data_IF_759165570149
#
_entry.id   IF_759165570149
#
_cell.length_a   1.000
_cell.length_b   1.000
_cell.length_c   1.000
_cell.angle_alpha   90.00
_cell.angle_beta   90.00
_cell.angle_gamma   90.00
#
_symmetry.space_group_name_H-M   'P 1'
#
loop_
_entity.id
_entity.type
_entity.pdbx_description
1 polymer ?
#
# COMPACT_ATOMS: atom_id res chain seq x y z
N UNK A 1 -29.07 7.01 24.01
CA UNK A 1 -28.50 7.95 22.52
C UNK A 1 -27.12 8.27 22.22
N UNK A 2 -26.31 7.64 21.64
CA UNK A 2 -25.66 8.05 20.12
C UNK A 2 -24.31 6.51 20.40
N UNK A 3 -24.67 5.00 19.42
CA UNK A 3 -24.82 4.17 19.62
C UNK A 3 -23.70 3.81 17.95
N UNK A 4 -22.83 5.19 17.28
CA UNK A 4 -22.50 5.15 16.17
C UNK A 4 -21.35 5.26 16.06
N UNK A 5 -20.45 5.91 16.69
CA UNK A 5 -18.77 5.71 16.38
C UNK A 5 -18.03 4.48 16.89
N UNK A 6 -18.50 3.39 17.64
CA UNK A 6 -17.60 2.54 17.72
C UNK A 6 -17.80 1.25 16.75
N UNK A 7 -18.88 1.47 15.82
CA UNK A 7 -19.20 0.51 14.67
C UNK A 7 -18.04 0.14 13.69
N UNK A 8 -17.79 2.12 13.38
CA UNK A 8 -16.68 2.04 12.29
C UNK A 8 -15.37 1.48 12.78
N UNK A 9 -15.11 1.18 13.72
CA UNK A 9 -13.57 0.89 13.92
C UNK A 9 -13.00 -0.65 13.59
N UNK A 10 -14.82 -1.72 13.96
CA UNK A 10 -14.77 -3.12 13.87
C UNK A 10 -14.61 -3.22 12.47
N UNK A 11 -14.67 -2.32 11.70
CA UNK A 11 -14.42 -3.18 10.13
C UNK A 11 -12.96 -3.85 9.51
N UNK A 12 -11.57 -2.94 10.18
CA UNK A 12 -10.74 -3.56 10.37
C UNK A 12 -10.75 -5.11 10.87
N UNK A 13 -11.51 -5.04 11.83
CA UNK A 13 -11.17 -7.02 12.61
C UNK A 13 -11.88 -7.41 12.05
N UNK A 14 -12.96 -7.35 11.47
CA UNK A 14 -14.19 -8.00 10.70
C UNK A 14 -13.50 -8.64 8.75
N UNK A 15 -12.79 -7.79 8.39
CA UNK A 15 -12.27 -8.66 7.15
C UNK A 15 -11.21 -9.40 7.31
N UNK A 16 -10.98 -9.79 8.77
CA UNK A 16 -10.08 -11.09 8.82
C UNK A 16 -11.06 -12.15 9.06
N UNK A 17 -11.81 -12.54 8.87
CA UNK A 17 -12.49 -13.70 9.74
C UNK A 17 -13.57 -13.85 8.55
N UNK A 18 -13.56 -13.24 6.92
CA UNK A 18 -14.34 -14.19 6.16
C UNK A 18 -13.58 -14.91 4.94
N UNK A 19 -13.12 -16.43 5.42
CA UNK A 19 -12.53 -16.92 3.87
C UNK A 19 -11.12 -16.51 3.43
N UNK A 20 -10.02 -16.84 3.81
CA UNK A 20 -9.15 -16.54 3.60
C UNK A 20 -7.80 -17.34 3.10
N UNK A 21 -8.51 -18.08 1.66
CA UNK A 21 -7.60 -18.81 0.90
C UNK A 21 -6.07 -17.99 0.75
N UNK A 22 -5.10 -18.79 0.15
CA UNK A 22 -3.41 -18.69 -0.12
C UNK A 22 -3.66 -17.36 -1.18
N UNK A 23 -4.36 -17.04 -1.84
CA UNK A 23 -4.76 -16.13 -3.00
C UNK A 23 -5.28 -15.15 -2.11
N UNK A 24 -6.67 -14.60 -1.74
CA UNK A 24 -6.45 -13.10 -0.73
C UNK A 24 -5.49 -13.18 0.25
N UNK A 25 -4.52 -14.13 0.78
CA UNK A 25 -3.59 -13.50 1.89
C UNK A 25 -2.60 -12.70 1.12
N UNK A 26 -2.19 -13.36 0.24
CA UNK A 26 -1.23 -12.90 -1.25
C UNK A 26 -1.78 -11.32 -1.45
N UNK A 27 -2.42 -11.10 -1.41
CA UNK A 27 -3.67 -10.03 -1.96
C UNK A 27 -3.49 -8.73 -1.10
N UNK A 28 -3.58 -9.22 0.75
CA UNK A 28 -3.49 -8.92 2.09
C UNK A 28 -2.36 -8.29 2.09
N UNK A 29 -1.22 -9.19 1.86
CA UNK A 29 0.31 -8.68 1.80
C UNK A 29 1.05 -7.73 0.64
N UNK A 30 0.08 -7.94 -0.15
CA UNK A 30 0.92 -7.11 -1.30
C UNK A 30 0.17 -5.15 -0.72
N UNK A 31 -1.59 -5.29 -0.54
CA UNK A 31 -1.93 -4.03 -0.06
C UNK A 31 -0.94 -3.54 0.92
N UNK A 32 -0.52 -4.57 1.79
CA UNK A 32 0.18 -3.89 3.25
C UNK A 32 1.34 -3.73 2.94
N UNK A 33 2.31 -4.21 2.04
CA UNK A 33 3.71 -3.79 1.55
C UNK A 33 3.43 -2.41 0.92
N UNK A 34 2.64 -2.73 -0.15
CA UNK A 34 2.43 -1.23 -0.88
C UNK A 34 1.67 0.22 -0.39
N UNK A 35 1.02 0.18 0.59
CA UNK A 35 0.50 1.20 1.76
C UNK A 35 1.25 1.72 2.38
N UNK A 36 2.13 0.46 3.41
CA UNK A 36 3.70 0.91 4.13
C UNK A 36 4.85 1.50 3.18
N UNK A 37 5.07 1.53 2.17
CA UNK A 37 6.24 1.41 1.38
C UNK A 37 6.96 0.83 1.85
N UNK A 38 6.57 -0.96 1.94
CA UNK A 38 7.85 -1.60 2.84
C UNK A 38 9.10 -1.97 2.04
N UNK A 39 10.32 -1.57 2.05
CA UNK A 39 11.46 -1.88 0.86
C UNK A 39 12.14 -2.65 1.76
N UNK A 40 11.78 -3.39 2.09
CA UNK A 40 12.49 -5.31 2.48
C UNK A 40 11.42 -6.09 2.62
N UNK A 41 10.34 -6.44 1.64
CA UNK A 41 9.18 -7.47 2.00
C UNK A 41 10.04 -8.61 0.86
N UNK A 42 10.80 -9.62 0.96
CA UNK A 42 10.69 -10.70 0.80
C UNK A 42 10.22 -11.64 1.42
N UNK A 43 10.22 -13.39 0.50
CA UNK A 43 9.26 -14.63 1.46
C UNK A 43 10.13 -14.40 2.57
N UNK A 44 11.38 -14.88 2.85
CA UNK A 44 12.01 -14.95 4.38
C UNK A 44 11.65 -13.77 6.14
N UNK A 45 10.92 -12.65 5.23
CA UNK A 45 9.77 -11.62 5.97
C UNK A 45 8.46 -11.91 6.55
N UNK A 46 7.91 -13.04 5.71
CA UNK A 46 6.57 -13.71 5.81
C UNK A 46 6.35 -14.74 6.34
N UNK A 47 5.54 -14.83 7.60
CA UNK A 47 6.03 -16.06 8.41
C UNK A 47 4.58 -16.85 7.68
N UNK A 48 4.54 -18.24 7.29
CA UNK A 48 3.63 -18.73 6.66
C UNK A 48 2.85 -19.73 8.19
N UNK A 49 1.94 -19.64 8.35
CA UNK A 49 0.85 -20.29 9.53
C UNK A 49 -0.04 -21.46 8.59
N UNK A 50 0.04 -22.31 9.30
CA UNK A 50 -1.05 -23.22 8.65
C UNK A 50 -2.30 -23.68 9.48
N UNK A 51 -3.33 -22.80 9.57
CA UNK A 51 -4.38 -23.19 10.92
C UNK A 51 -4.84 -24.50 11.04
N UNK A 52 -5.77 -24.71 11.97
CA UNK A 52 -6.36 -25.87 12.17
C UNK A 52 -7.52 -26.37 10.97
N UNK A 53 -7.75 -25.33 10.50
CA UNK A 53 -8.24 -25.56 9.44
C UNK A 53 -7.75 -25.83 7.77
N UNK A 54 -6.60 -25.93 7.91
CA UNK A 54 -5.69 -26.33 6.75
C UNK A 54 -5.95 -24.83 5.54
N UNK A 55 -5.93 -23.76 6.46
CA UNK A 55 -5.74 -22.20 5.85
C UNK A 55 -4.12 -21.74 6.20
N UNK A 56 -3.69 -21.44 5.04
CA UNK A 56 -2.31 -20.94 4.37
C UNK A 56 -3.04 -19.06 5.58
N UNK A 57 -1.98 -18.97 6.48
CA UNK A 57 -1.76 -17.37 6.79
C UNK A 57 -0.68 -16.60 6.82
N UNK A 58 -0.44 -15.31 6.27
CA UNK A 58 0.42 -14.85 5.54
C UNK A 58 0.67 -14.17 6.82
N UNK A 59 1.42 -13.62 8.06
CA UNK A 59 2.06 -12.54 8.66
C UNK A 59 3.51 -12.21 8.08
N UNK A 60 3.37 -10.61 7.93
CA UNK A 60 4.37 -10.24 7.48
C UNK A 60 5.22 -9.58 8.67
N UNK A 61 6.74 -10.17 8.84
CA UNK A 61 7.04 -9.17 9.81
C UNK A 61 8.27 -8.64 9.25
N UNK A 62 8.99 -7.70 10.23
CA UNK A 62 10.52 -7.38 10.24
C UNK A 62 10.05 -6.11 9.01
N UNK A 63 9.33 -5.03 9.89
CA UNK A 63 8.90 -3.63 9.64
C UNK A 63 9.81 -2.68 9.60
N UNK A 64 11.13 -2.76 9.59
CA UNK A 64 12.02 -1.85 9.79
C UNK A 64 12.26 -0.96 8.65
N UNK A 65 11.90 -1.32 8.00
CA UNK A 65 12.11 -0.71 5.96
C UNK A 65 10.88 -0.52 5.67
N UNK A 66 9.81 0.08 6.42
CA UNK A 66 8.39 1.02 6.10
C UNK A 66 9.10 2.38 6.03
N UNK A 67 7.53 2.65 5.01
CA UNK A 67 7.96 4.26 5.08
C UNK A 67 9.31 4.98 4.35
N UNK A 68 9.54 4.10 3.56
CA UNK A 68 11.10 4.74 2.79
C UNK A 68 10.53 5.27 1.33
N UNK A 69 10.58 6.72 0.87
CA UNK A 69 10.17 7.02 0.03
C UNK A 69 11.66 7.36 -1.62
N UNK A 70 12.79 6.87 -0.76
CA UNK A 70 13.92 7.42 -2.05
C UNK A 70 15.31 6.47 -1.60
N UNK A 71 14.83 5.33 -1.31
CA UNK A 71 15.62 3.77 -1.24
C UNK A 71 16.18 3.80 -2.64
N UNK A 72 17.11 3.95 -3.47
CA UNK A 72 18.10 3.10 -4.35
C UNK A 72 18.03 1.72 -4.21
N UNK A 73 17.74 1.41 -2.53
CA UNK A 73 16.87 0.19 -2.06
C UNK A 73 16.02 -0.97 -3.09
N UNK A 74 16.27 -1.27 -3.81
CA UNK A 74 14.92 -1.75 -4.89
C UNK A 74 13.97 -2.37 -3.62
N UNK A 75 12.58 -1.94 -3.70
CA UNK A 75 11.82 -2.25 -2.73
C UNK A 75 11.24 -3.35 -3.40
N UNK A 76 11.61 -4.88 -2.65
CA UNK A 76 11.63 -6.00 -3.26
C UNK A 76 10.36 -6.86 -3.17
N UNK A 77 9.13 -6.08 -3.19
CA UNK A 77 7.70 -6.62 -3.71
C UNK A 77 7.75 -7.76 -4.61
N UNK A 78 8.65 -7.95 -5.33
CA UNK A 78 8.79 -8.77 -6.51
C UNK A 78 8.96 -10.46 -5.94
N UNK A 79 9.71 -10.77 -4.48
CA UNK A 79 9.66 -12.13 -4.39
C UNK A 79 8.01 -12.73 -4.16
N UNK A 80 7.02 -11.14 -3.53
CA UNK A 80 5.75 -11.69 -3.38
C UNK A 80 4.56 -11.86 -4.54
N UNK A 81 5.31 -10.98 -5.24
CA UNK A 81 4.43 -10.74 -6.85
C UNK A 81 4.96 -11.33 -7.97
N UNK A 82 5.56 -12.60 -8.19
CA UNK A 82 5.79 -13.10 -9.18
C UNK A 82 4.52 -14.53 -9.45
N UNK A 83 3.80 -14.38 -8.09
CA UNK A 83 2.52 -14.87 -8.13
C UNK A 83 1.81 -14.38 -9.42
N UNK A 84 0.64 -15.91 -9.22
CA UNK A 84 -0.17 -15.55 -10.42
C UNK A 84 -1.38 -14.23 -9.80
N UNK A 85 -1.50 -14.18 -8.59
CA UNK A 85 -2.30 -13.48 -7.88
C UNK A 85 -2.24 -11.99 -7.63
N UNK A 86 -0.55 -11.79 -8.19
CA UNK A 86 -0.63 -10.24 -7.87
C UNK A 86 -0.59 -9.73 -9.49
N UNK A 87 -0.81 -10.38 -10.13
CA UNK A 87 -0.96 -9.94 -11.41
C UNK A 87 -2.29 -10.06 -12.07
N UNK A 88 -3.18 -10.52 -11.18
CA UNK A 88 -4.14 -10.37 -11.22
C UNK A 88 -5.39 -9.03 -11.21
N UNK A 89 -6.57 -8.65 -11.69
CA UNK A 89 -7.20 -7.67 -11.25
C UNK A 89 -8.03 -7.42 -9.32
N UNK A 90 -7.57 -6.76 -9.11
CA UNK A 90 -8.33 -6.62 -7.57
C UNK A 90 -9.82 -6.92 -7.92
N UNK A 91 -10.23 -7.61 -6.92
CA UNK A 91 -11.74 -7.80 -6.50
C UNK A 91 -12.44 -6.13 -6.05
N UNK A 92 -14.04 -6.20 -6.44
CA UNK A 92 -14.54 -4.98 -6.43
C UNK A 92 -14.45 -4.66 -4.61
N UNK A 93 -14.40 -5.73 -4.20
CA UNK A 93 -14.47 -5.77 -2.86
C UNK A 93 -13.58 -5.19 -2.07
N UNK A 94 -11.89 -5.70 -2.80
CA UNK A 94 -10.30 -5.14 -2.34
C UNK A 94 -10.54 -3.40 -2.45
N UNK A 95 -10.62 -3.21 -4.00
CA UNK A 95 -11.09 -1.63 -4.40
C UNK A 95 -12.23 -0.65 -3.26
N UNK A 96 -13.41 -1.72 -3.04
CA UNK A 96 -14.02 -1.05 -1.96
C UNK A 96 -13.15 -0.27 -0.63
N UNK A 97 -12.46 -1.65 -0.19
CA UNK A 97 -12.09 -1.77 1.13
C UNK A 97 -10.47 -0.44 1.29
N UNK A 98 -9.67 -0.57 -0.36
CA UNK A 98 -8.42 -0.09 0.16
C UNK A 98 -9.32 1.78 -0.42
N UNK A 99 -9.99 2.09 -1.06
CA UNK A 99 -11.13 3.45 -1.45
C UNK A 99 -11.40 4.02 -0.40
N UNK A 100 -11.62 3.02 0.85
CA UNK A 100 -11.86 2.97 2.68
C UNK A 100 -10.99 3.68 2.99
N UNK A 101 -9.96 3.42 2.76
CA UNK A 101 -8.54 3.38 3.76
C UNK A 101 -8.56 5.24 4.09
N UNK A 102 -8.37 5.74 5.24
CA UNK A 102 -7.67 7.23 4.91
C UNK A 102 -6.43 7.31 6.09
N UNK A 103 -5.74 7.73 5.75
CA UNK A 103 -4.44 8.02 6.26
C UNK A 103 -4.30 9.09 7.34
N UNK A 104 -4.66 9.61 7.28
CA UNK A 104 -4.86 11.48 8.59
C UNK A 104 -5.92 10.74 9.37
N UNK A 105 -6.95 9.82 9.37
CA UNK A 105 -7.43 9.39 10.77
C UNK A 105 -6.56 7.92 10.92
N UNK A 106 -6.15 7.46 10.36
CA UNK A 106 -4.86 6.27 10.92
C UNK A 106 -3.92 7.41 11.89
N UNK A 107 -2.93 8.38 11.01
CA UNK A 107 -2.21 9.38 11.87
C UNK A 107 -2.90 10.05 13.15
N UNK A 108 -4.29 11.00 13.04
CA UNK A 108 -4.63 11.17 14.09
C UNK A 108 -4.97 9.85 15.24
N UNK A 109 -5.08 8.86 14.68
CA UNK A 109 -5.39 7.80 16.17
C UNK A 109 -3.83 7.67 16.77
N UNK A 110 -2.66 7.37 16.03
CA UNK A 110 -2.03 7.13 16.74
C UNK A 110 -1.22 8.29 17.53
N UNK A 111 -1.53 9.40 17.13
CA UNK A 111 -1.24 10.60 18.37
C UNK A 111 -2.01 10.13 19.26
N UNK A 112 -3.71 9.98 19.08
CA UNK A 112 -4.28 10.16 20.40
C UNK A 112 -3.73 8.43 21.13
N UNK A 113 -2.91 7.65 20.62
CA UNK A 113 -2.37 6.67 21.49
C UNK A 113 -0.92 7.20 22.02
N UNK A 114 -0.64 8.21 21.47
CA UNK A 114 0.88 8.91 22.53
C UNK A 114 1.78 8.74 21.56
N UNK A 115 1.49 8.65 20.05
CA UNK A 115 3.26 8.59 19.47
C UNK A 115 3.09 9.58 18.46
N UNK A 116 4.08 10.80 18.44
CA UNK A 116 4.08 11.63 18.07
C UNK A 116 4.38 11.29 16.52
N UNK A 117 3.81 10.51 15.86
CA UNK A 117 4.46 10.28 13.91
C UNK A 117 5.21 11.21 13.37
N UNK A 118 6.50 10.95 12.97
CA UNK A 118 7.39 11.92 12.55
C UNK A 118 7.46 12.35 10.89
N UNK A 119 7.71 12.99 10.75
CA UNK A 119 7.51 13.65 9.39
C UNK A 119 7.65 12.51 8.32
N UNK A 120 9.12 11.82 8.46
CA UNK A 120 9.58 10.73 8.35
C UNK A 120 8.80 9.62 7.80
N UNK A 121 7.72 8.94 8.40
CA UNK A 121 6.88 8.40 8.30
C UNK A 121 5.46 8.82 8.06
N UNK A 122 5.22 9.72 8.43
CA UNK A 122 3.57 10.68 8.25
C UNK A 122 3.86 11.16 6.73
N UNK A 123 4.98 11.43 6.29
CA UNK A 123 4.40 11.91 4.68
C UNK A 123 4.80 10.23 3.45
N UNK A 124 5.80 9.60 3.65
CA UNK A 124 5.28 8.20 2.95
C UNK A 124 4.18 7.58 3.39
N UNK A 125 3.84 7.82 4.40
CA UNK A 125 2.30 6.95 4.68
C UNK A 125 1.22 7.39 3.61
N UNK A 126 1.25 9.39 3.69
CA UNK A 126 0.42 9.36 3.33
C UNK A 126 0.42 9.44 1.25
N UNK A 127 1.96 9.24 1.42
CA UNK A 127 2.15 9.10 -0.37
C UNK A 127 2.03 7.95 -0.62
N UNK A 128 2.29 6.72 -0.29
CA UNK A 128 2.27 5.16 -0.51
C UNK A 128 0.37 4.83 -0.36
N UNK A 129 -0.12 5.69 0.12
CA UNK A 129 -1.87 5.18 0.77
C UNK A 129 -2.82 6.02 -0.60
N UNK A 130 -1.90 6.97 -1.18
CA UNK A 130 -2.46 7.75 -2.03
C UNK A 130 -2.25 6.67 -3.34
N UNK A 131 -0.90 6.30 -3.54
CA UNK A 131 -0.70 5.93 -4.48
C UNK A 131 -0.91 4.72 -5.01
N UNK A 132 -1.00 3.88 -3.62
CA UNK A 132 -2.23 2.52 -3.83
C UNK A 132 -3.66 2.92 -4.03
N UNK A 133 -4.41 3.68 -3.50
CA UNK A 133 -6.08 4.05 -3.71
C UNK A 133 -5.80 5.01 -5.51
N UNK A 134 -4.82 5.35 -5.72
CA UNK A 134 -5.03 5.54 -7.44
C UNK A 134 -4.53 4.82 -8.24
N UNK A 135 -3.38 3.77 -7.93
CA UNK A 135 -3.36 2.25 -8.98
C UNK A 135 -4.62 1.91 -8.70
N UNK A 136 -5.21 1.39 -7.24
CA UNK A 136 -6.52 0.76 -7.84
C UNK A 136 -7.73 1.21 -8.53
N UNK A 137 -7.85 1.93 -8.11
CA UNK A 137 -9.21 3.20 -9.01
C UNK A 137 -8.66 2.90 -10.53
N UNK A 138 -7.43 2.88 -11.11
CA UNK A 138 -6.82 2.90 -12.52
C UNK A 138 -6.72 1.64 -12.63
N UNK A 139 -7.31 0.56 -12.17
CA UNK A 139 -7.28 -1.06 -12.74
C UNK A 139 -5.70 -1.90 -12.79
N UNK A 140 -4.82 -0.74 -12.16
CA UNK A 140 -3.43 -1.55 -11.88
C UNK A 140 -3.42 -2.81 -10.75
N UNK A 141 -2.84 -3.97 -11.51
CA UNK A 141 -2.70 -4.68 -10.55
C UNK A 141 -1.76 -4.56 -9.27
N UNK A 142 -0.88 -5.45 -8.60
CA UNK A 142 -0.14 -5.26 -7.56
C UNK A 142 1.09 -5.22 -8.18
N UNK A 143 1.31 -6.11 -9.35
CA UNK A 143 2.56 -6.51 -9.91
C UNK A 143 2.44 -4.96 -10.69
N UNK A 144 1.77 -4.41 -11.54
CA UNK A 144 1.93 -2.74 -11.75
C UNK A 144 2.38 -2.20 -10.74
N UNK A 145 1.62 -2.19 -9.66
CA UNK A 145 2.34 -0.60 -8.95
C UNK A 145 3.22 -1.40 -8.11
N UNK A 146 4.22 -2.60 -8.24
CA UNK A 146 5.34 -2.54 -7.56
C UNK A 146 6.31 -2.61 -8.16
N UNK A 147 6.21 -2.54 -9.79
CA UNK A 147 6.78 -2.24 -10.64
C UNK A 147 7.07 -0.40 -10.85
N UNK A 148 6.15 -0.22 -10.55
CA UNK A 148 6.33 1.66 -10.52
C UNK A 148 7.05 2.15 -8.77
N UNK A 149 6.88 1.52 -8.09
CA UNK A 149 7.43 1.57 -6.45
C UNK A 149 8.59 1.04 -6.35
N UNK A 150 9.47 -0.06 -7.17
CA UNK A 150 10.35 -0.35 -7.36
C UNK A 150 11.53 0.46 -8.04
N UNK A 151 10.67 1.95 -8.93
CA UNK A 151 11.53 2.79 -9.49
C UNK A 151 12.76 1.83 -10.76
N UNK A 152 11.79 0.50 -11.23
CA UNK A 152 12.14 -0.38 -12.19
C UNK A 152 11.55 -0.28 -13.82
N UNK A 153 10.63 0.59 -13.77
CA UNK A 153 10.19 0.73 -15.09
C UNK A 153 10.77 1.32 -16.24
N UNK A 154 10.64 1.10 -17.44
CA UNK A 154 11.61 1.23 -18.00
C UNK A 154 11.65 2.71 -19.16
N UNK A 155 10.28 3.16 -19.03
CA UNK A 155 10.20 4.66 -18.69
C UNK A 155 10.19 5.15 -17.28
N UNK A 156 11.47 5.60 -16.99
CA UNK A 156 11.25 6.35 -15.69
C UNK A 156 10.48 7.67 -15.41
N UNK A 157 9.51 8.10 -16.12
CA UNK A 157 8.23 9.12 -15.99
C UNK A 157 7.46 8.32 -15.34
N UNK A 158 7.26 6.73 -15.37
CA UNK A 158 6.14 5.73 -14.06
C UNK A 158 7.28 5.21 -13.16
N UNK A 159 7.86 5.49 -12.90
CA UNK A 159 8.57 5.23 -11.36
C UNK A 159 8.21 6.02 -10.56
N UNK A 160 7.77 5.91 -9.44
CA UNK A 160 7.06 6.38 -8.33
C UNK A 160 7.96 7.66 -7.66
N UNK A 161 9.22 7.59 -7.79
CA UNK A 161 10.09 8.85 -7.26
C UNK A 161 10.24 9.93 -8.43
N UNK A 162 9.97 9.16 -9.37
CA UNK A 162 10.00 10.33 -10.47
C UNK A 162 8.44 11.08 -10.67
N UNK A 163 7.56 10.49 -10.08
CA UNK A 163 6.21 11.16 -9.34
C UNK A 163 5.87 11.94 -8.48
N UNK A 164 7.30 12.15 -7.45
CA UNK A 164 7.21 12.82 -6.20
C UNK A 164 7.07 14.44 -6.85
N UNK A 165 6.97 15.32 -6.00
CA UNK A 165 7.19 16.86 -5.62
C UNK A 165 8.43 16.71 -5.04
N UNK A 166 8.45 17.92 -4.96
CA UNK A 166 9.96 19.00 -4.84
C UNK A 166 10.11 18.70 -3.04
N UNK A 167 10.89 18.01 -2.76
CA UNK A 167 10.71 17.59 -0.93
C UNK A 167 11.77 18.46 -0.23
N UNK A 168 12.16 20.08 -0.98
CA UNK A 168 12.53 21.37 -0.24
C UNK A 168 11.07 22.10 -0.31
N UNK A 169 9.83 21.69 -0.57
CA UNK A 169 8.54 22.36 -0.28
C UNK A 169 8.13 22.36 0.90
N UNK A 170 6.73 22.98 1.57
CA UNK A 170 6.52 22.47 2.93
C UNK A 170 5.70 21.25 2.78
N UNK A 171 5.52 20.46 3.94
CA UNK A 171 5.05 19.06 3.65
C UNK A 171 3.58 18.89 3.14
N UNK A 172 2.61 19.89 3.35
CA UNK A 172 1.09 19.99 3.02
C UNK A 172 1.82 19.86 1.41
N UNK A 173 2.10 20.83 0.93
CA UNK A 173 2.63 21.57 -0.14
C UNK A 173 3.08 20.41 -1.27
N UNK A 174 4.11 19.74 -0.52
CA UNK A 174 4.77 18.53 -1.28
C UNK A 174 3.67 17.40 -1.54
N UNK A 175 2.96 16.94 -0.20
CA UNK A 175 2.34 15.81 -0.41
C UNK A 175 1.34 15.85 -1.40
N UNK A 176 0.38 17.29 -1.52
CA UNK A 176 -0.44 17.60 -2.77
C UNK A 176 -0.01 17.45 -4.16
N UNK A 177 1.61 18.42 -4.49
CA UNK A 177 2.27 18.08 -5.35
C UNK A 177 2.03 16.78 -6.04
N UNK A 178 2.95 15.98 -5.23
CA UNK A 178 3.12 14.45 -4.76
C UNK A 178 1.83 13.90 -5.55
N UNK A 179 0.49 14.03 -4.72
CA UNK A 179 -0.73 13.13 -5.43
C UNK A 179 -1.09 13.72 -6.51
N UNK A 180 -1.06 14.71 -7.03
CA UNK A 180 -1.25 15.20 -8.34
C UNK A 180 -0.58 14.66 -9.50
N UNK A 181 0.48 14.33 -9.25
CA UNK A 181 1.53 13.91 -10.50
C UNK A 181 1.14 12.74 -9.87
N UNK A 182 1.29 11.86 -9.13
CA UNK A 182 1.17 10.48 -8.72
C UNK A 182 -0.42 10.16 -10.14
N UNK A 183 -1.66 10.90 -9.97
CA UNK A 183 -2.63 10.45 -10.46
C UNK A 183 -1.85 10.80 -11.88
N UNK A 184 -1.89 11.67 -12.60
CA UNK A 184 -2.17 11.73 -13.70
C UNK A 184 -0.76 10.90 -14.36
N UNK A 185 0.22 10.68 -13.93
CA UNK A 185 0.92 9.54 -14.48
C UNK A 185 0.99 7.66 -14.20
N UNK A 186 -0.59 7.40 -13.00
CA UNK A 186 -0.80 6.29 -13.07
C UNK A 186 -2.21 6.17 -13.81
N UNK A 187 -2.64 7.38 -14.39
CA UNK A 187 -4.13 7.97 -15.38
C UNK A 187 -3.32 7.12 -16.70
N UNK A 188 -2.18 8.18 -17.17
CA UNK A 188 -1.58 8.13 -18.23
C UNK A 188 -0.94 6.56 -18.47
N UNK A 189 -0.58 5.90 -17.09
CA UNK A 189 0.12 4.49 -17.74
C UNK A 189 -1.53 3.58 -17.59
N UNK A 190 -2.09 3.77 -17.09
CA UNK A 190 -3.11 2.75 -17.47
C UNK A 190 -4.14 2.67 -18.55
N UNK A 191 -4.06 4.15 -19.26
CA UNK A 191 -4.62 4.35 -20.67
C UNK A 191 -3.62 4.20 -21.82
N UNK A 192 -2.35 3.70 -21.27
CA UNK A 192 -1.45 2.96 -22.56
C UNK A 192 -1.00 1.97 -22.41
N UNK A 193 -0.92 1.24 -21.22
CA UNK A 193 -0.64 -0.77 -20.90
C UNK A 193 -1.59 -1.30 -20.55
N UNK A 194 -2.86 -0.55 -20.32
CA UNK A 194 -4.12 -1.56 -19.50
C UNK A 194 -5.27 -1.63 -20.50
#
# INVERSE_FOLDING_TARGET
>A
MLPGVWYRSWRMMAWLVMINTLPQEIIKLSIFHLRFGNADCHDRNTVTKIDAQRVHRLTPVDHEECFTLVSNSLVPILINLNRKEAKEAYTDEVVGYVQGLDVDVDIAFLKRCGWEVPREVSVPYKIFTHFLKKGVEFKLTADHMAVLAQNIHKSTAFNLSNMLGDMTLEDDIFVQKSHEKIEARLRQYSERFL
#
